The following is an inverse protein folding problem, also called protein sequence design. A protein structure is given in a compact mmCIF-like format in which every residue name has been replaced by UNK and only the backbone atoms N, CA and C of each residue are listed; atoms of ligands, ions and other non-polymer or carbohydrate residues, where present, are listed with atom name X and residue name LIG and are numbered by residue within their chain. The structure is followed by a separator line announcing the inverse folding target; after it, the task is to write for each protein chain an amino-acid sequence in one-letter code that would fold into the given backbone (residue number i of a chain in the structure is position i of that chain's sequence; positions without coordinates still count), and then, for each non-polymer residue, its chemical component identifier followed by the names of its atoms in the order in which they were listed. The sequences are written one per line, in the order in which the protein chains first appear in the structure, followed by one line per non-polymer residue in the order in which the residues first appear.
data_IF_398297533837
#
_entry.id   IF_398297533837
#
_cell.length_a   1.000
_cell.length_b   1.000
_cell.length_c   1.000
_cell.angle_alpha   90.00
_cell.angle_beta   90.00
_cell.angle_gamma   90.00
#
_symmetry.space_group_name_H-M   'P 1'
#
loop_
_entity.id
_entity.type
_entity.pdbx_description
1 polymer ?
#
# COMPACT_ATOMS: atom_id res chain seq x y z
N UNK A 1 -26.03 -47.71 14.71
CA UNK A 1 -24.90 -46.92 14.92
C UNK A 1 -25.66 -45.50 15.36
N UNK A 2 -25.31 -45.22 16.66
CA UNK A 2 -25.69 -43.97 17.70
C UNK A 2 -24.72 -43.36 17.38
N UNK A 3 -25.14 -41.74 16.23
CA UNK A 3 -24.55 -40.66 16.30
C UNK A 3 -24.22 -40.20 17.71
N UNK A 4 -22.86 -39.73 17.69
CA UNK A 4 -22.50 -39.60 19.06
C UNK A 4 -22.49 -37.47 18.63
N UNK A 5 -24.23 -37.45 18.46
CA UNK A 5 -24.14 -35.96 19.16
C UNK A 5 -23.47 -35.40 20.16
N UNK A 6 -22.49 -34.22 20.30
CA UNK A 6 -22.10 -33.84 21.72
C UNK A 6 -23.60 -33.00 21.74
N UNK A 7 -23.67 -33.11 23.30
CA UNK A 7 -24.73 -32.66 24.05
C UNK A 7 -24.40 -31.29 24.40
N UNK A 8 -25.63 -30.37 24.98
CA UNK A 8 -25.76 -29.39 25.34
C UNK A 8 -24.40 -28.47 25.83
N UNK A 9 -23.50 -28.94 26.28
CA UNK A 9 -22.38 -28.71 27.43
C UNK A 9 -21.28 -29.03 26.27
N UNK A 10 -21.25 -29.78 25.17
CA UNK A 10 -20.03 -30.23 24.58
C UNK A 10 -20.26 -29.27 23.40
N UNK A 11 -21.31 -28.89 22.95
CA UNK A 11 -21.68 -27.80 21.89
C UNK A 11 -20.73 -26.47 22.48
N UNK A 12 -21.23 -26.16 23.41
CA UNK A 12 -20.81 -24.68 24.24
C UNK A 12 -19.45 -25.19 24.32
N UNK A 13 -19.01 -26.13 24.91
CA UNK A 13 -17.14 -26.20 24.68
C UNK A 13 -16.37 -25.86 23.35
N UNK A 14 -16.90 -26.53 22.34
CA UNK A 14 -16.87 -26.48 21.07
C UNK A 14 -16.75 -24.77 20.40
N UNK A 15 -17.81 -24.45 20.22
CA UNK A 15 -18.02 -23.28 20.55
C UNK A 15 -17.07 -22.25 21.49
N UNK A 16 -17.32 -22.16 22.11
CA UNK A 16 -16.33 -21.10 23.01
C UNK A 16 -14.68 -21.79 22.91
N UNK A 17 -14.26 -23.02 22.29
CA UNK A 17 -13.08 -23.35 21.73
C UNK A 17 -12.62 -22.66 20.35
N UNK A 18 -13.52 -22.81 19.44
CA UNK A 18 -13.23 -21.92 18.35
C UNK A 18 -13.10 -20.47 18.44
N UNK A 19 -14.11 -19.94 19.17
CA UNK A 19 -14.01 -18.56 19.45
C UNK A 19 -12.44 -18.28 19.93
N UNK A 20 -12.07 -18.95 20.53
CA UNK A 20 -10.86 -18.99 21.42
C UNK A 20 -9.73 -18.44 20.44
N UNK A 21 -9.66 -19.70 19.52
CA UNK A 21 -9.07 -20.12 18.23
C UNK A 21 -9.02 -18.93 17.10
N UNK A 22 -10.06 -18.96 16.59
CA UNK A 22 -10.41 -17.45 16.00
C UNK A 22 -9.42 -16.08 16.16
N UNK A 23 -9.73 -15.83 17.73
CA UNK A 23 -9.56 -14.48 18.34
C UNK A 23 -7.48 -14.80 18.19
N UNK A 24 -7.07 -15.66 18.37
CA UNK A 24 -5.72 -16.19 18.45
C UNK A 24 -5.54 -16.14 17.21
N UNK A 25 -6.01 -16.39 16.18
CA UNK A 25 -5.61 -15.83 14.73
C UNK A 25 -5.88 -14.40 14.18
N UNK A 26 -6.61 -14.01 14.34
CA UNK A 26 -7.34 -12.77 14.22
C UNK A 26 -6.40 -11.49 14.78
N UNK A 27 -5.40 -12.00 16.07
CA UNK A 27 -4.57 -11.26 16.65
C UNK A 27 -3.32 -11.19 15.92
N UNK A 28 -3.14 -12.03 15.37
CA UNK A 28 -1.70 -12.32 14.83
C UNK A 28 -2.05 -11.47 13.17
N UNK A 29 -2.83 -11.07 12.60
CA UNK A 29 -2.72 -9.96 11.47
C UNK A 29 -2.49 -8.71 12.10
N UNK A 30 -1.11 -8.91 12.43
CA UNK A 30 -0.27 -7.46 12.06
C UNK A 30 0.02 -7.00 10.58
N UNK A 31 -1.10 -5.52 10.53
CA UNK A 31 -0.79 -4.83 9.10
C UNK A 31 0.04 -3.72 9.13
N UNK A 32 0.73 -3.33 8.22
CA UNK A 32 1.50 -2.28 8.21
C UNK A 32 0.39 -1.21 7.83
N UNK A 33 0.84 0.02 8.59
CA UNK A 33 0.00 1.27 7.91
C UNK A 33 0.52 1.73 6.39
N UNK A 34 2.17 1.57 6.08
CA UNK A 34 2.76 1.83 5.29
C UNK A 34 3.28 0.68 5.01
N UNK A 35 3.86 0.50 3.17
CA UNK A 35 5.44 -0.54 3.19
C UNK A 35 6.35 -0.17 3.88
N UNK A 36 6.76 -0.73 4.40
CA UNK A 36 8.32 -0.79 4.89
C UNK A 36 9.24 -1.96 4.68
N UNK A 37 9.97 -1.40 4.27
CA UNK A 37 11.31 -2.43 3.37
C UNK A 37 11.77 -3.26 4.97
N UNK A 38 11.63 -4.63 3.96
CA UNK A 38 11.62 -5.92 4.92
C UNK A 38 10.98 -6.18 5.99
N UNK A 39 9.87 -5.48 6.17
CA UNK A 39 8.40 -5.83 6.80
C UNK A 39 7.70 -7.14 6.38
N UNK A 40 7.54 -8.71 6.69
CA UNK A 40 6.75 -9.39 6.08
C UNK A 40 5.28 -9.47 6.60
N UNK A 41 4.81 -8.15 7.04
CA UNK A 41 3.10 -7.81 7.52
C UNK A 41 2.60 -7.91 5.75
N UNK A 42 1.43 -7.80 6.10
CA UNK A 42 0.61 -7.31 5.07
C UNK A 42 0.50 -5.59 5.12
N UNK A 43 0.09 -5.16 4.01
CA UNK A 43 -0.22 -3.78 4.36
C UNK A 43 -1.55 -2.87 3.85
N UNK A 44 -2.36 -2.16 4.63
CA UNK A 44 -3.88 -1.82 3.99
C UNK A 44 -3.65 -1.35 2.95
N UNK A 45 -5.17 -1.11 2.04
CA UNK A 45 -5.22 -0.70 0.84
C UNK A 45 -4.89 1.18 0.94
N UNK A 46 -5.37 1.87 2.62
CA UNK A 46 -4.74 2.32 2.20
C UNK A 46 -3.51 3.37 2.43
N UNK A 47 -2.43 2.49 3.13
CA UNK A 47 -0.98 2.37 3.07
C UNK A 47 -0.64 2.41 1.63
N UNK A 48 -1.31 1.50 0.53
CA UNK A 48 -1.07 1.49 -0.14
C UNK A 48 -1.45 1.91 -1.32
N UNK A 49 -2.29 2.99 -1.35
CA UNK A 49 -2.96 3.98 -1.74
C UNK A 49 -1.90 5.43 -1.35
N UNK A 50 -1.65 5.63 -0.47
CA UNK A 50 -1.06 6.75 0.00
C UNK A 50 0.87 6.32 -0.26
N UNK A 51 1.17 5.58 -0.59
CA UNK A 51 2.62 5.06 -1.58
C UNK A 51 2.64 5.26 -2.56
N UNK A 52 1.11 5.20 -3.61
CA UNK A 52 1.04 5.44 -5.21
C UNK A 52 0.75 6.53 -5.36
N UNK A 53 0.00 7.10 -4.34
CA UNK A 53 -0.68 8.95 -4.68
C UNK A 53 0.29 9.66 -4.62
N UNK A 54 1.64 9.77 -3.66
CA UNK A 54 2.45 10.08 -3.16
C UNK A 54 3.13 11.02 -4.74
N UNK A 55 3.04 9.90 -5.88
CA UNK A 55 3.77 10.78 -6.47
C UNK A 55 4.64 9.52 -6.91
N UNK A 56 4.76 8.68 -8.33
CA UNK A 56 6.24 8.16 -8.41
C UNK A 56 7.17 9.01 -8.94
N UNK A 57 7.73 9.57 -7.83
CA UNK A 57 9.01 10.28 -8.62
C UNK A 57 10.35 9.93 -9.37
N UNK A 58 10.45 9.73 -10.97
CA UNK A 58 11.29 9.33 -11.72
C UNK A 58 12.58 10.19 -11.78
N UNK A 59 13.51 9.75 -10.95
CA UNK A 59 14.95 10.45 -10.99
C UNK A 59 15.63 9.88 -11.64
N UNK A 60 15.92 10.47 -13.02
CA UNK A 60 17.00 10.29 -14.02
C UNK A 60 18.36 10.82 -14.01
N UNK A 61 19.45 10.31 -13.47
CA UNK A 61 20.98 10.85 -13.00
C UNK A 61 21.22 9.99 -14.34
N UNK A 62 22.51 10.89 -14.96
CA UNK A 62 23.32 10.61 -16.24
C UNK A 62 24.36 9.90 -15.29
N UNK A 63 25.01 9.12 -15.79
CA UNK A 63 26.36 8.07 -15.63
C UNK A 63 27.56 9.36 -15.92
N UNK A 64 28.49 9.09 -15.13
CA UNK A 64 29.34 9.94 -14.88
C UNK A 64 29.83 10.29 -16.23
N UNK A 65 29.61 11.59 -16.81
CA UNK A 65 30.17 11.95 -18.51
C UNK A 65 29.61 11.69 -19.21
N UNK A 66 28.11 11.43 -18.96
CA UNK A 66 26.94 11.11 -20.25
C UNK A 66 25.73 12.41 -20.08
N UNK A 67 25.13 12.20 -21.25
CA UNK A 67 24.02 13.03 -21.01
C UNK A 67 22.59 12.14 -21.00
N UNK A 68 21.46 12.65 -20.45
CA UNK A 68 20.50 11.66 -20.51
C UNK A 68 18.83 12.47 -20.41
N UNK A 69 19.10 12.58 -22.31
CA UNK A 69 17.68 12.99 -22.67
C UNK A 69 16.22 12.53 -21.84
N UNK A 70 15.94 12.98 -21.47
CA UNK A 70 14.16 12.26 -21.62
C UNK A 70 13.36 12.99 -22.83
N UNK A 71 13.02 12.56 -23.50
CA UNK A 71 12.04 12.85 -24.40
C UNK A 71 10.90 12.55 -24.25
N UNK A 72 10.03 13.72 -23.64
CA UNK A 72 8.22 13.47 -23.56
C UNK A 72 7.65 14.21 -24.79
N UNK A 73 6.90 13.72 -25.76
CA UNK A 73 6.25 14.12 -26.36
C UNK A 73 5.20 15.27 -25.77
N UNK A 74 5.05 16.11 -26.31
CA UNK A 74 4.07 17.44 -26.12
C UNK A 74 2.68 17.00 -25.62
N UNK A 75 2.29 16.09 -26.37
CA UNK A 75 0.90 15.43 -25.89
C UNK A 75 0.95 14.81 -24.68
N UNK A 76 2.12 14.58 -24.22
CA UNK A 76 1.71 13.84 -23.06
C UNK A 76 2.68 14.95 -22.06
N UNK A 77 2.93 15.88 -22.06
CA UNK A 77 3.55 16.83 -20.94
C UNK A 77 1.98 17.90 -20.42
N UNK A 78 1.40 17.03 -18.99
CA UNK A 78 0.89 18.05 -18.40
C UNK A 78 1.51 19.10 -17.72
N UNK A 79 1.14 20.29 -17.46
CA UNK A 79 1.38 21.79 -17.09
C UNK A 79 -0.11 22.38 -16.65
N UNK A 80 0.09 22.41 -15.26
CA UNK A 80 -1.13 22.64 -14.44
C UNK A 80 -1.17 24.48 -13.94
N UNK A 81 -2.16 24.40 -13.98
CA UNK A 81 -2.72 25.48 -13.54
C UNK A 81 -2.54 26.84 -12.44
N UNK A 82 -2.26 26.01 -11.17
CA UNK A 82 -1.92 26.25 -9.74
C UNK A 82 -0.39 27.04 -9.16
N UNK A 83 -0.32 28.03 -8.68
CA UNK A 83 0.83 28.28 -8.48
C UNK A 83 1.75 27.67 -7.57
N UNK A 84 3.18 27.56 -8.11
CA UNK A 84 4.21 26.07 -7.64
C UNK A 84 4.14 26.18 -5.90
N UNK A 85 4.51 24.84 -5.91
CA UNK A 85 4.90 24.84 -3.93
C UNK A 85 6.76 24.02 -4.55
N UNK A 86 7.27 23.59 -3.41
CA UNK A 86 9.08 23.29 -3.29
C UNK A 86 9.00 22.17 -4.28
N UNK A 87 7.83 21.80 -4.98
CA UNK A 87 7.90 20.33 -5.65
C UNK A 87 7.65 20.03 -7.15
N UNK A 88 7.87 21.28 -7.40
CA UNK A 88 7.10 21.28 -9.56
C UNK A 88 8.68 22.37 -10.14
N UNK A 89 9.00 20.94 -11.07
CA UNK A 89 9.94 21.53 -11.75
C UNK A 89 10.17 22.10 -13.39
N UNK A 90 9.23 22.19 -13.48
CA UNK A 90 8.83 22.63 -15.21
C UNK A 90 7.79 24.03 -15.04
N UNK A 91 8.03 24.96 -15.63
CA UNK A 91 6.90 25.96 -15.96
C UNK A 91 7.95 26.87 -17.62
N UNK A 92 6.12 26.94 -17.49
CA UNK A 92 6.34 27.64 -19.44
C UNK A 92 5.57 29.07 -19.22
N UNK A 93 6.01 30.57 -18.93
CA UNK A 93 5.72 31.84 -18.80
C UNK A 93 5.38 32.14 -20.25
N UNK A 94 4.44 32.21 -21.00
CA UNK A 94 3.42 32.76 -21.72
C UNK A 94 3.24 34.36 -22.23
N UNK A 95 4.10 35.52 -22.46
CA UNK A 95 3.48 36.79 -22.71
C UNK A 95 2.51 36.88 -23.30
#
# INVERSE_FOLDING_TARGET
MAAKFLDAAGLRYVITKIKALINDKQDKLTFDTTPTSGSSNPVTSDGIYQAVNNGITVSIEPSAGSETWIEVPTEDLYVGGNEPTENNTLWLELH
#
